data_IF_073375823409
#
_entry.id   IF_073375823409
#
_cell.length_a   1.000
_cell.length_b   1.000
_cell.length_c   1.000
_cell.angle_alpha   90.00
_cell.angle_beta   90.00
_cell.angle_gamma   90.00
#
_symmetry.space_group_name_H-M   'P 1'
#
loop_
_entity.id
_entity.type
_entity.pdbx_description
1 polymer ?
#
# COMPACT_ATOMS: atom_id res chain seq x y z
N UNK A 1 -17.87 3.92 9.96
CA UNK A 1 -16.74 4.49 9.78
C UNK A 1 -16.08 2.91 8.98
N UNK A 2 -16.16 2.68 7.25
CA UNK A 2 -15.14 1.90 7.16
C UNK A 2 -14.08 2.86 6.30
N UNK A 3 -12.77 2.03 7.31
CA UNK A 3 -11.74 2.83 7.31
C UNK A 3 -10.57 2.80 5.76
N UNK A 4 -10.07 3.78 5.67
CA UNK A 4 -9.30 4.07 4.91
C UNK A 4 -7.89 3.27 4.53
N UNK A 5 -8.42 2.12 4.40
CA UNK A 5 -7.45 0.68 4.06
C UNK A 5 -6.48 0.85 2.77
N UNK A 6 -7.11 2.07 1.73
CA UNK A 6 -7.19 1.58 0.09
C UNK A 6 -5.74 1.81 -0.47
N UNK A 7 -5.12 2.30 0.30
CA UNK A 7 -3.89 3.84 -0.50
C UNK A 7 -2.73 2.62 0.17
N UNK A 8 -2.72 0.88 0.81
CA UNK A 8 -1.82 0.12 1.27
C UNK A 8 -0.94 -0.46 0.41
N UNK A 9 -1.19 -0.74 -1.12
CA UNK A 9 -0.48 -1.66 -2.16
C UNK A 9 0.99 -1.03 -2.24
N UNK A 10 1.38 0.05 -1.92
CA UNK A 10 2.64 0.74 -2.64
C UNK A 10 3.90 0.53 -1.90
N UNK A 11 3.48 0.79 -0.82
CA UNK A 11 5.01 0.61 0.42
C UNK A 11 5.40 -0.95 0.20
N UNK A 12 4.60 -1.89 0.34
CA UNK A 12 4.48 -3.05 0.32
C UNK A 12 5.73 -3.61 -0.76
N UNK A 13 6.28 -3.12 -1.50
CA UNK A 13 6.33 -3.34 -2.86
C UNK A 13 7.78 -3.50 -3.09
N UNK A 14 8.14 -2.19 -3.44
CA UNK A 14 9.10 -1.84 -3.16
C UNK A 14 9.89 -1.56 -1.91
N UNK A 15 10.61 -2.62 -1.34
CA UNK A 15 11.62 -2.78 -0.09
C UNK A 15 13.12 -1.55 -0.76
N UNK A 16 12.76 -0.87 -0.93
CA UNK A 16 13.98 0.20 -1.77
C UNK A 16 14.23 1.15 -0.49
N UNK A 17 15.50 0.86 -0.16
CA UNK A 17 16.21 1.60 0.91
C UNK A 17 15.92 2.45 1.65
N UNK A 18 16.89 1.89 3.04
CA UNK A 18 16.87 3.10 4.43
C UNK A 18 16.36 4.40 4.25
N UNK A 19 15.62 4.96 4.98
CA UNK A 19 15.85 6.41 5.35
C UNK A 19 15.03 7.20 4.36
N UNK A 20 13.70 6.55 3.13
CA UNK A 20 12.96 6.98 2.25
C UNK A 20 11.66 7.54 2.70
N UNK A 21 11.17 8.87 2.40
CA UNK A 21 9.66 9.04 2.93
C UNK A 21 9.24 9.31 1.65
N UNK A 22 7.85 8.48 1.84
CA UNK A 22 6.58 8.44 0.33
C UNK A 22 5.69 9.05 0.81
N UNK A 23 5.26 10.17 -0.03
CA UNK A 23 3.91 10.96 0.15
C UNK A 23 3.03 10.83 -0.92
N UNK A 24 1.31 9.74 -0.22
CA UNK A 24 0.52 10.30 -1.98
C UNK A 24 -0.19 11.28 -1.55
N UNK A 25 -0.21 11.71 -2.79
CA UNK A 25 -1.03 13.00 -3.26
C UNK A 25 -2.56 12.15 -3.89
N UNK A 26 -4.06 12.41 -3.84
CA UNK A 26 -5.27 12.41 -4.75
C UNK A 26 -4.66 13.35 -5.94
N UNK A 27 -5.30 12.91 -6.79
CA UNK A 27 -5.36 13.16 -8.05
C UNK A 27 -6.84 14.13 -8.25
N UNK A 28 -7.24 15.03 -9.25
CA UNK A 28 -8.15 15.04 -10.12
C UNK A 28 -7.79 15.19 -11.55
N UNK A 29 -8.37 14.92 -12.32
CA UNK A 29 -8.31 14.47 -13.56
C UNK A 29 -6.16 14.32 -13.98
N UNK A 30 -6.05 13.64 -13.20
CA UNK A 30 -4.53 13.44 -13.44
C UNK A 30 -3.67 15.03 -12.48
N UNK A 31 -4.11 15.85 -12.21
CA UNK A 31 -3.26 16.89 -11.24
C UNK A 31 -3.30 16.34 -9.93
N UNK A 32 -2.14 16.37 -9.41
CA UNK A 32 -2.37 16.48 -7.87
C UNK A 32 -2.53 17.03 -7.08
N UNK A 33 -3.46 16.37 -6.13
CA UNK A 33 -3.15 17.45 -4.85
C UNK A 33 -2.17 18.78 -4.62
N UNK A 34 -1.90 20.09 -3.85
CA UNK A 34 -0.70 20.15 -3.50
C UNK A 34 -0.29 19.91 -2.17
N UNK A 35 -1.47 19.27 -1.56
CA UNK A 35 -1.24 18.52 0.05
C UNK A 35 -1.53 16.80 -0.15
N UNK A 36 -0.48 16.35 0.85
CA UNK A 36 -0.50 14.87 0.25
C UNK A 36 -1.83 14.44 1.25
N UNK A 37 -1.88 13.61 1.22
CA UNK A 37 -2.71 12.68 1.65
C UNK A 37 -2.66 11.65 2.82
N UNK A 38 -1.55 10.87 2.54
CA UNK A 38 -0.63 10.22 4.09
C UNK A 38 0.82 10.40 3.39
N UNK A 39 1.47 10.33 4.38
CA UNK A 39 2.91 9.99 4.67
C UNK A 39 3.21 8.62 4.94
N UNK A 40 4.58 7.70 4.38
CA UNK A 40 4.68 6.80 4.71
C UNK A 40 6.16 6.78 5.11
N UNK A 41 7.04 6.43 6.64
CA UNK A 41 8.19 6.88 6.94
C UNK A 41 9.00 5.90 7.50
N UNK A 42 10.02 5.43 6.55
CA UNK A 42 11.09 4.14 7.43
C UNK A 42 11.53 5.25 8.86
N UNK A 43 11.04 4.11 9.90
CA UNK A 43 11.57 4.90 11.42
C UNK A 43 12.55 4.19 12.06
N UNK A 44 12.58 2.78 11.81
CA UNK A 44 13.18 1.95 12.37
C UNK A 44 13.81 0.57 10.81
N UNK A 45 15.08 0.26 10.96
CA UNK A 45 15.10 -1.13 10.06
C UNK A 45 14.01 -1.69 9.95
N UNK A 46 13.36 -2.32 9.02
CA UNK A 46 11.99 -2.85 8.66
C UNK A 46 10.81 -2.22 9.38
N UNK A 47 11.08 -1.15 9.76
CA UNK A 47 9.57 -0.80 10.70
C UNK A 47 9.17 0.27 9.18
N UNK A 48 8.33 0.77 9.24
CA UNK A 48 7.50 1.92 8.45
C UNK A 48 6.28 2.46 9.09
N UNK A 49 5.97 3.89 9.92
CA UNK A 49 5.17 4.34 10.14
C UNK A 49 4.16 4.72 8.91
N UNK A 50 2.58 5.14 8.84
CA UNK A 50 1.76 5.51 8.48
C UNK A 50 1.15 6.21 8.95
N UNK A 51 1.35 7.96 8.35
CA UNK A 51 0.53 9.05 8.94
C UNK A 51 -0.49 9.26 7.51
N UNK A 52 -1.56 9.78 8.54
CA UNK A 52 -3.01 10.09 7.74
C UNK A 52 -2.75 11.52 8.07
N UNK A 53 -3.20 12.91 6.85
CA UNK A 53 -3.05 13.91 6.93
C UNK A 53 -4.36 14.32 6.99
N UNK A 54 -4.58 15.40 7.69
CA UNK A 54 -6.38 15.85 7.46
C UNK A 54 -6.26 17.57 7.29
N UNK A 55 -6.63 18.06 5.84
CA UNK A 55 -6.53 19.51 5.67
C UNK A 55 -4.97 19.37 5.42
N UNK A 56 -4.08 18.82 4.90
CA UNK A 56 -2.62 19.13 4.20
C UNK A 56 -1.70 18.74 5.68
N UNK A 57 -2.85 18.76 7.07
CA UNK A 57 -1.50 18.60 7.80
C UNK A 57 -1.38 17.29 8.50
N UNK A 58 -0.05 16.87 8.54
CA UNK A 58 0.76 15.20 9.01
C UNK A 58 -0.73 15.41 10.46
N UNK A 59 -1.21 14.14 10.41
CA UNK A 59 -1.74 13.61 12.24
C UNK A 59 0.05 13.66 13.03
N UNK A 60 0.15 13.84 14.55
CA UNK A 60 0.87 13.72 15.36
C UNK A 60 1.26 12.30 15.28
N UNK A 61 0.54 11.20 15.76
CA UNK A 61 0.47 10.02 15.85
C UNK A 61 0.61 9.23 14.22
N UNK A 62 0.95 7.63 14.25
CA UNK A 62 0.97 6.98 13.37
C UNK A 62 -0.54 6.80 13.03
N UNK A 63 -0.80 6.20 11.89
CA UNK A 63 -2.70 5.50 11.77
C UNK A 63 -2.21 4.20 11.82
N UNK A 64 -0.99 3.62 11.24
CA UNK A 64 -1.00 2.28 11.25
C UNK A 64 0.97 2.04 11.01
N UNK A 65 1.38 0.86 11.64
CA UNK A 65 2.75 0.37 11.87
C UNK A 65 3.26 -1.12 10.86
N UNK A 66 3.48 -0.67 9.79
CA UNK A 66 4.28 -1.95 9.33
C UNK A 66 5.83 -2.88 9.33
N UNK A 67 6.08 -4.03 9.94
CA UNK A 67 6.66 -4.14 10.54
C UNK A 67 7.50 -5.35 8.61
N UNK A 68 8.05 -5.32 8.78
CA UNK A 68 9.12 -6.66 7.45
C UNK A 68 9.95 -7.47 8.20
N UNK A 69 9.77 -8.73 8.08
CA UNK A 69 10.65 -10.24 8.68
C UNK A 69 11.63 -9.98 7.08
N UNK A 70 12.42 -9.79 7.72
CA UNK A 70 13.89 -9.53 6.42
C UNK A 70 14.20 -10.72 6.08
N UNK A 71 13.70 -12.15 6.63
CA UNK A 71 14.36 -13.36 6.08
C UNK A 71 13.28 -13.77 5.37
N UNK A 72 11.96 -13.56 5.27
CA UNK A 72 10.71 -14.06 4.76
C UNK A 72 10.71 -13.39 3.55
N UNK A 73 10.76 -11.84 4.00
CA UNK A 73 9.85 -10.62 3.17
C UNK A 73 8.35 -10.59 3.95
N UNK A 74 8.20 -11.23 4.35
CA UNK A 74 6.35 -11.17 5.13
C UNK A 74 6.70 -9.77 5.66
N UNK A 75 5.39 -9.46 5.24
CA UNK A 75 5.15 -8.00 6.32
C UNK A 75 3.26 -8.35 7.16
N UNK A 76 3.71 -7.47 8.27
CA UNK A 76 2.92 -7.81 8.90
C UNK A 76 2.36 -5.82 9.17
N UNK A 77 0.85 -5.72 9.97
CA UNK A 77 0.03 -4.14 9.42
C UNK A 77 -0.46 -3.82 10.48
N UNK A 78 -0.21 -3.49 11.54
CA UNK A 78 -0.66 -3.17 12.60
C UNK A 78 -1.54 -1.93 12.56
N UNK A 79 -2.68 -1.80 12.86
CA UNK A 79 -3.17 -0.35 13.30
C UNK A 79 -2.95 -0.14 14.46
N UNK A 80 -2.76 1.81 14.64
CA UNK A 80 -2.94 1.81 16.04
C UNK A 80 -3.94 3.20 16.87
N UNK A 81 -4.13 2.65 17.84
CA UNK A 81 -4.96 3.95 18.70
C UNK A 81 -4.07 5.50 19.31
N UNK A 82 -4.50 6.10 18.88
CA UNK A 82 -3.27 7.26 19.64
C UNK A 82 -1.70 6.99 19.57
N UNK A 83 -1.18 6.56 17.98
CA UNK A 83 0.19 6.13 18.31
C UNK A 83 0.38 4.72 19.22
N UNK A 84 -0.25 4.57 19.62
CA UNK A 84 -0.31 2.62 20.27
C UNK A 84 -0.33 1.76 19.35
N UNK A 85 0.45 0.90 19.10
CA UNK A 85 0.21 -0.16 18.14
C UNK A 85 -0.30 -1.83 18.65
N UNK A 86 -1.13 -1.64 18.03
CA UNK A 86 -1.94 -3.16 18.46
C UNK A 86 -1.31 -4.10 18.46
N UNK A 87 -1.64 -5.39 19.38
CA UNK A 87 -0.62 -6.60 19.49
C UNK A 87 -0.75 -7.16 18.12
N UNK A 88 -2.27 -7.38 17.45
CA UNK A 88 -2.85 -8.43 16.81
C UNK A 88 -2.67 -7.64 14.88
N UNK A 89 -2.20 -7.91 14.12
CA UNK A 89 -1.38 -7.31 12.68
C UNK A 89 -3.28 -7.11 12.06
N UNK A 90 -3.75 -6.08 11.69
CA UNK A 90 -4.64 -6.53 10.79
C UNK A 90 -4.51 -6.88 9.45
N UNK A 91 -3.20 -7.22 9.06
CA UNK A 91 -3.24 -7.85 7.26
C UNK A 91 -1.77 -8.47 7.77
N UNK A 92 -1.91 -9.75 6.79
CA UNK A 92 -0.37 -9.89 6.63
C UNK A 92 -0.08 -9.69 5.13
N UNK A 93 0.93 -9.55 5.02
CA UNK A 93 1.51 -10.09 3.46
C UNK A 93 2.46 -11.00 3.25
N UNK A 94 1.93 -11.65 2.25
CA UNK A 94 3.58 -12.38 1.74
C UNK A 94 3.83 -12.93 0.45
N UNK A 95 5.51 -13.07 0.00
CA UNK A 95 5.53 -13.31 -1.14
C UNK A 95 5.48 -14.16 -1.80
N UNK A 96 4.66 -14.09 -2.81
CA UNK A 96 3.85 -15.40 -3.61
C UNK A 96 4.92 -15.67 -4.46
N UNK A 97 4.99 -16.84 -5.15
CA UNK A 97 5.27 -17.84 -6.66
C UNK A 97 5.57 -16.95 -7.80
N UNK A 98 4.82 -16.01 -8.04
CA UNK A 98 4.39 -15.12 -9.09
C UNK A 98 5.21 -13.85 -8.91
N UNK A 99 6.29 -13.71 -8.07
CA UNK A 99 7.06 -12.97 -8.21
C UNK A 99 6.65 -11.71 -7.72
N UNK A 100 5.54 -11.28 -6.75
CA UNK A 100 4.56 -10.27 -6.16
C UNK A 100 4.07 -10.82 -4.46
N UNK A 101 3.31 -10.32 -4.53
CA UNK A 101 2.82 -10.60 -3.11
C UNK A 101 1.20 -11.17 -2.87
N UNK A 102 1.23 -11.51 -2.10
CA UNK A 102 -0.80 -12.06 -1.40
C UNK A 102 -0.57 -11.05 -0.13
N UNK A 103 -1.97 -10.52 0.20
CA UNK A 103 -2.40 -9.90 1.29
C UNK A 103 -4.14 -10.75 1.65
N UNK A 104 -3.79 -10.98 2.95
CA UNK A 104 -4.38 -12.14 3.89
C UNK A 104 -5.05 -10.80 4.98
N UNK A 105 -6.35 -10.52 4.95
CA UNK A 105 -7.12 -10.09 6.19
C UNK A 105 -6.80 -10.97 7.25
N UNK A 106 -6.91 -10.82 8.60
CA UNK A 106 -6.75 -10.98 9.84
C UNK A 106 -7.73 -10.79 10.61
N UNK A 107 -8.88 -12.00 11.08
CA UNK A 107 -9.01 -12.08 12.24
C UNK A 107 -8.64 -12.52 13.53
N UNK A 108 -8.50 -11.55 14.52
CA UNK A 108 -7.91 -12.02 15.52
C UNK A 108 -6.20 -12.42 15.84
N UNK A 109 -5.67 -11.88 14.97
CA UNK A 109 -4.83 -12.17 14.47
C UNK A 109 -4.19 -13.71 13.66
N UNK A 110 -4.94 -14.05 13.37
CA UNK A 110 -5.21 -15.28 12.11
C UNK A 110 -5.15 -14.64 10.89
N UNK A 111 -4.43 -14.92 9.62
CA UNK A 111 -4.66 -14.80 8.85
C UNK A 111 -5.91 -15.43 7.98
N UNK A 112 -6.56 -15.03 7.56
CA UNK A 112 -7.60 -15.66 6.27
C UNK A 112 -6.59 -17.00 5.46
N UNK A 113 -7.60 -18.11 5.16
CA UNK A 113 -6.81 -19.51 4.52
C UNK A 113 -6.13 -18.93 2.75
N UNK A 114 -7.19 -17.64 2.67
CA UNK A 114 -7.02 -16.80 1.17
C UNK A 114 -6.77 -15.83 1.14
N UNK A 115 -6.00 -15.22 0.63
CA UNK A 115 -5.63 -13.88 0.36
C UNK A 115 -6.92 -12.89 -0.11
N UNK A 116 -6.90 -11.85 0.51
CA UNK A 116 -7.82 -10.64 -0.28
C UNK A 116 -7.53 -9.98 -1.58
N UNK A 117 -6.49 -9.53 -1.99
CA UNK A 117 -5.91 -9.66 -3.22
C UNK A 117 -4.60 -10.16 -3.48
N UNK A 118 -4.19 -10.20 -4.92
CA UNK A 118 -2.86 -10.70 -5.08
C UNK A 118 -1.67 -9.51 -6.13
N UNK A 119 -0.85 -9.86 -5.73
CA UNK A 119 0.16 -7.94 -6.41
C UNK A 119 0.71 -9.00 -7.39
N UNK A 120 1.06 -8.80 -8.71
CA UNK A 120 1.80 -9.35 -9.99
C UNK A 120 2.51 -8.23 -9.93
N UNK A 121 4.07 -8.36 -10.83
CA UNK A 121 4.74 -7.19 -11.86
C UNK A 121 3.60 -7.32 -13.39
N UNK A 122 3.39 -5.88 -13.63
CA UNK A 122 2.85 -5.53 -14.51
C UNK A 122 3.57 -5.41 -15.82
N UNK A 123 3.13 -6.17 -16.89
CA UNK A 123 4.54 -5.98 -18.13
C UNK A 123 4.74 -4.56 -18.38
N UNK A 124 4.05 -3.02 -17.94
CA UNK A 124 4.77 -1.81 -18.27
C UNK A 124 5.39 -1.85 -17.12
N UNK A 125 6.36 -2.84 -16.40
CA UNK A 125 6.86 -2.79 -15.32
C UNK A 125 6.65 -1.81 -13.76
N UNK A 126 5.54 -1.89 -13.79
CA UNK A 126 4.36 -1.52 -12.63
C UNK A 126 3.81 -2.73 -11.87
N UNK A 127 3.22 -2.45 -11.23
CA UNK A 127 2.31 -3.74 -9.80
C UNK A 127 0.60 -4.11 -10.46
N UNK A 128 0.67 -5.09 -10.80
CA UNK A 128 -0.84 -4.91 -11.06
C UNK A 128 -1.49 -5.63 -9.72
N UNK A 129 -2.47 -5.38 -8.93
CA UNK A 129 -3.22 -5.62 -8.03
C UNK A 129 -4.67 -5.76 -8.48
N UNK A 130 -4.82 -7.58 -7.90
CA UNK A 130 -6.14 -8.20 -8.07
C UNK A 130 -6.39 -8.62 -7.41
N UNK A 131 -7.56 -8.10 -7.03
CA UNK A 131 -8.95 -8.39 -5.94
C UNK A 131 -8.91 -10.03 -5.93
N UNK A 132 -9.09 -10.62 -4.84
CA UNK A 132 -9.58 -12.20 -4.81
C UNK A 132 -10.40 -12.54 -3.91
N UNK A 133 -11.58 -13.84 -4.99
CA UNK A 133 -12.66 -14.21 -4.34
C UNK A 133 -11.86 -15.69 -4.32
N UNK A 134 -12.78 -16.13 -3.20
CA UNK A 134 -11.95 -17.33 -1.82
C UNK A 134 -10.46 -18.26 -2.57
N UNK A 135 -9.89 -17.02 -2.93
CA UNK A 135 -8.51 -17.32 -3.37
C UNK A 135 -8.19 -17.36 -4.65
N UNK A 136 -9.21 -17.18 -5.47
CA UNK A 136 -8.92 -17.04 -6.72
C UNK A 136 -9.02 -15.17 -7.51
N UNK A 137 -7.64 -14.94 -7.93
CA UNK A 137 -7.65 -13.88 -8.10
C UNK A 137 -8.24 -13.30 -10.06
N UNK A 138 -8.91 -12.01 -9.86
CA UNK A 138 -10.16 -11.72 -10.94
C UNK A 138 -8.82 -11.83 -12.10
N UNK A 139 -9.75 -11.84 -13.53
CA UNK A 139 -9.25 -11.76 -14.40
C UNK A 139 -8.32 -10.46 -14.58
N UNK A 140 -9.42 -9.18 -14.71
CA UNK A 140 -8.86 -7.81 -14.91
C UNK A 140 -8.39 -6.97 -12.89
N UNK A 141 -7.03 -6.49 -12.72
CA UNK A 141 -6.81 -6.11 -11.71
C UNK A 141 -7.46 -4.63 -11.34
N UNK A 142 -7.79 -4.24 -10.15
CA UNK A 142 -8.76 -3.57 -9.92
C UNK A 142 -7.93 -2.26 -9.32
N UNK A 143 -6.59 -1.97 -9.20
CA UNK A 143 -5.62 -0.96 -9.80
C UNK A 143 -4.51 -1.26 -10.11
N UNK A 144 -3.16 -0.50 -11.39
CA UNK A 144 -2.06 -0.27 -11.06
C UNK A 144 -1.19 0.85 -10.38
N UNK A 145 -0.23 0.02 -10.14
CA UNK A 145 0.76 1.01 -10.09
C UNK A 145 2.35 1.15 -10.82
N UNK A 146 2.50 2.13 -11.51
CA UNK A 146 3.17 2.70 -12.26
C UNK A 146 4.09 3.37 -12.24
N UNK A 147 5.79 3.25 -12.17
CA UNK A 147 6.93 3.95 -12.34
C UNK A 147 5.93 5.39 -12.82
N UNK A 148 6.60 6.93 -12.27
CA UNK A 148 6.67 8.15 -12.83
C UNK A 148 7.75 8.93 -13.05
N UNK A 149 7.72 9.85 -13.37
CA UNK A 149 8.77 11.00 -13.03
C UNK A 149 8.51 11.14 -11.92
N UNK A 150 9.85 11.15 -10.77
CA UNK A 150 9.70 11.33 -9.21
C UNK A 150 8.86 10.17 -8.12
N UNK A 151 8.46 8.90 -9.11
CA UNK A 151 7.57 8.39 -7.86
C UNK A 151 6.82 7.26 -8.94
N UNK A 152 5.82 7.15 -8.60
CA UNK A 152 4.73 6.30 -8.85
C UNK A 152 3.10 6.72 -9.41
N UNK A 153 2.56 6.39 -9.98
CA UNK A 153 1.35 6.87 -10.57
C UNK A 153 -0.23 5.60 -9.87
N UNK A 154 -1.16 5.83 -9.11
CA UNK A 154 -2.02 4.53 -9.03
C UNK A 154 -3.01 4.75 -9.87
N UNK A 155 -3.35 4.09 -10.97
CA UNK A 155 -4.43 3.94 -12.20
C UNK A 155 -5.50 3.52 -11.62
N UNK A 156 -6.77 3.54 -11.30
CA UNK A 156 -7.93 2.37 -10.87
C UNK A 156 -7.94 1.82 -12.57
N UNK A 157 -8.75 0.64 -12.36
CA UNK A 157 -9.66 -0.15 -13.51
C UNK A 157 -11.02 -0.34 -13.25
N UNK A 158 -11.82 0.19 -14.10
CA UNK A 158 -13.27 0.24 -13.79
C UNK A 158 -13.60 -0.65 -15.21
N UNK A 159 -14.71 -2.12 -14.66
CA UNK A 159 -14.95 -2.80 -15.65
C UNK A 159 -13.54 -3.45 -16.49
N UNK A 160 -12.55 -3.93 -16.21
CA UNK A 160 -11.85 -3.81 -16.74
C UNK A 160 -10.43 -3.26 -17.56
N UNK A 161 -11.38 -1.94 -17.59
CA UNK A 161 -10.06 -0.88 -18.01
C UNK A 161 -9.74 0.24 -17.44
N UNK A 162 -8.68 0.43 -17.48
CA UNK A 162 -7.80 1.55 -16.82
C UNK A 162 -8.46 3.24 -16.91
N UNK A 163 -8.50 3.78 -16.14
CA UNK A 163 -8.92 4.98 -15.72
C UNK A 163 -7.73 5.87 -16.74
N UNK A 164 -8.22 6.54 -17.60
CA UNK A 164 -7.57 7.68 -18.23
C UNK A 164 -6.13 8.47 -17.14
N UNK A 165 -6.63 9.15 -16.18
CA UNK A 165 -5.69 9.71 -14.96
C UNK A 165 -5.35 8.86 -14.38
N UNK A 166 -4.18 9.34 -13.47
CA UNK A 166 -4.10 8.09 -11.98
C UNK A 166 -5.28 8.97 -11.36
N UNK A 167 -5.36 8.19 -10.40
CA UNK A 167 -6.55 8.18 -9.08
C UNK A 167 -5.63 9.02 -7.91
N UNK A 168 -4.42 8.62 -8.00
CA UNK A 168 -3.42 9.18 -6.92
C UNK A 168 -1.61 8.81 -7.58
N UNK A 169 -1.19 10.05 -7.01
CA UNK A 169 0.17 10.02 -7.15
C UNK A 169 0.78 9.61 -5.85
N UNK A 170 2.13 8.87 -5.90
CA UNK A 170 2.93 9.09 -4.73
C UNK A 170 4.28 9.23 -5.57
N UNK A 171 5.12 10.22 -4.47
CA UNK A 171 6.31 10.61 -4.31
C UNK A 171 7.00 10.30 -3.86
N UNK A 172 8.04 10.17 -4.27
CA UNK A 172 9.83 9.24 -3.03
C UNK A 172 10.23 10.87 -2.84
N UNK A 173 10.32 10.98 -1.66
CA UNK A 173 11.31 12.23 -1.28
C UNK A 173 12.66 11.27 -0.32
N UNK A 174 13.83 11.62 -1.25
CA UNK A 174 15.01 11.38 -0.44
C UNK A 174 15.07 11.62 1.07
N UNK A 175 16.17 11.72 1.78
CA UNK A 175 16.12 12.02 3.32
C UNK A 175 17.05 13.74 2.80
#
# INVERSE_FOLDING_TARGET
>A
MKTQIFTFCFSIVFGLLSAQTMQTFQTSNGIPSIFPSQTIKTVAPNTQNVYNHQNGIQQPFPSQVITTNPQSGVKQVYSTTNGIQDIIPVQVIKPNTMGGYDIFETKNGIPNITPSKTMRPDPMGGIAVFPTQNGIPSVSPDKTIRPNQGGFDIVQYKSGLPELFPSKTIKVKDP
#
